data_IF_348323203837
#
_entry.id   IF_348323203837
#
_cell.length_a   1.000
_cell.length_b   1.000
_cell.length_c   1.000
_cell.angle_alpha   90.00
_cell.angle_beta   90.00
_cell.angle_gamma   90.00
#
_symmetry.space_group_name_H-M   'P 1'
#
loop_
_entity.id
_entity.type
_entity.pdbx_description
1 polymer ?
#
# COMPACT_ATOMS: atom_id res chain seq x y z
N UNK A 1 23.40 -35.13 27.54
CA UNK A 1 22.64 -33.72 28.36
C UNK A 1 23.84 -32.50 28.06
N UNK A 2 23.59 -31.83 27.07
CA UNK A 2 22.69 -30.99 27.09
C UNK A 2 23.20 -29.56 27.71
N UNK A 3 23.31 -28.16 27.34
CA UNK A 3 22.41 -27.72 26.59
C UNK A 3 23.41 -26.62 25.46
N UNK A 4 22.98 -26.53 24.38
CA UNK A 4 23.74 -25.20 23.21
C UNK A 4 22.78 -24.30 23.56
N UNK A 5 23.49 -23.02 24.02
CA UNK A 5 23.04 -21.66 23.83
C UNK A 5 22.95 -21.48 22.88
N UNK A 6 21.81 -21.33 22.47
CA UNK A 6 21.07 -21.14 20.92
C UNK A 6 21.34 -19.26 20.95
N UNK A 7 22.18 -18.94 20.34
CA UNK A 7 22.66 -17.39 19.97
C UNK A 7 21.59 -17.25 18.86
N UNK A 8 20.02 -16.82 19.05
CA UNK A 8 19.03 -16.57 18.14
C UNK A 8 19.45 -14.92 17.68
N UNK A 9 20.62 -14.65 17.49
CA UNK A 9 20.61 -13.20 17.37
C UNK A 9 19.56 -12.87 15.71
N UNK A 10 18.44 -12.68 15.57
CA UNK A 10 17.81 -12.36 14.42
C UNK A 10 18.48 -12.06 13.70
N UNK A 11 18.90 -12.71 11.86
CA UNK A 11 19.75 -11.90 11.25
C UNK A 11 19.40 -10.95 10.63
N UNK A 12 19.60 -9.66 10.20
CA UNK A 12 19.06 -8.92 9.64
C UNK A 12 18.49 -9.35 8.17
N UNK A 13 17.59 -9.48 7.46
CA UNK A 13 16.56 -8.92 6.34
C UNK A 13 18.00 -8.67 5.48
N UNK A 14 18.45 -9.17 4.36
CA UNK A 14 19.11 -8.74 3.58
C UNK A 14 18.53 -7.49 2.38
N UNK A 15 18.66 -6.22 3.06
CA UNK A 15 19.04 -5.27 2.30
C UNK A 15 18.28 -4.68 0.74
N UNK A 16 16.94 -3.74 1.43
CA UNK A 16 16.74 -2.66 0.66
C UNK A 16 18.07 -1.66 0.75
N UNK A 17 18.67 -1.22 0.02
CA UNK A 17 20.00 -0.06 -0.18
C UNK A 17 18.90 1.05 0.21
N UNK A 18 19.53 2.45 0.87
CA UNK A 18 18.95 3.19 1.08
C UNK A 18 18.87 4.35 -0.03
N UNK A 19 19.37 4.08 -1.01
CA UNK A 19 18.92 4.86 -2.25
C UNK A 19 17.62 4.02 -3.02
N UNK A 20 17.67 2.40 -3.14
CA UNK A 20 15.84 2.20 -2.94
C UNK A 20 15.37 2.81 -2.34
N UNK A 21 15.04 2.50 -1.20
CA UNK A 21 14.06 3.38 0.03
C UNK A 21 14.26 4.73 -0.91
N UNK A 22 15.20 5.42 -1.55
CA UNK A 22 14.98 7.30 -1.64
C UNK A 22 14.25 6.95 -3.18
N UNK A 23 14.45 6.12 -3.83
CA UNK A 23 13.95 6.10 -5.47
C UNK A 23 12.39 6.02 -5.18
N UNK A 24 12.17 4.54 -4.49
CA UNK A 24 11.00 4.22 -4.01
C UNK A 24 10.05 5.42 -3.37
N UNK A 25 10.66 6.08 -2.38
CA UNK A 25 9.94 7.25 -1.67
C UNK A 25 9.19 8.49 -2.54
N UNK A 26 9.07 8.26 -3.37
CA UNK A 26 8.03 9.38 -4.33
C UNK A 26 7.17 9.31 -4.84
N UNK A 27 7.04 7.65 -4.39
CA UNK A 27 5.87 6.88 -5.35
C UNK A 27 4.38 7.93 -4.81
N UNK A 28 4.27 7.60 -3.68
CA UNK A 28 3.10 8.22 -2.91
C UNK A 28 3.44 8.78 -1.96
N UNK A 29 2.63 10.14 -1.05
CA UNK A 29 2.10 10.93 0.08
C UNK A 29 1.39 10.54 0.69
N UNK A 30 0.94 11.62 1.66
CA UNK A 30 -0.09 12.01 1.95
C UNK A 30 -0.23 11.60 3.65
N UNK A 31 -1.84 10.68 4.20
CA UNK A 31 -2.18 9.88 4.52
C UNK A 31 -2.01 8.03 4.55
N UNK A 32 -2.52 7.40 5.79
CA UNK A 32 -2.66 6.03 6.08
C UNK A 32 -3.61 5.50 5.45
N UNK A 33 -4.55 6.20 4.65
CA UNK A 33 -5.44 6.15 3.94
C UNK A 33 -6.95 5.32 4.30
N UNK A 34 -6.90 5.57 5.94
CA UNK A 34 -8.31 4.81 6.40
C UNK A 34 -9.46 5.72 6.15
N UNK A 35 -9.31 7.31 5.23
CA UNK A 35 -10.39 7.93 5.32
C UNK A 35 -10.53 9.43 4.14
N UNK A 36 -11.14 9.71 4.11
CA UNK A 36 -10.68 10.96 2.91
C UNK A 36 -9.86 11.87 3.02
N UNK A 37 -9.53 12.17 4.60
CA UNK A 37 -8.80 13.36 5.25
C UNK A 37 -7.63 13.22 5.06
N UNK A 38 -7.49 11.90 5.08
CA UNK A 38 -5.69 10.85 5.43
C UNK A 38 -5.60 9.88 4.30
N UNK A 39 -6.29 10.50 2.74
CA UNK A 39 -6.07 9.51 2.21
C UNK A 39 -4.55 9.36 1.75
N UNK A 40 -4.10 8.51 1.10
CA UNK A 40 -2.73 8.38 0.19
C UNK A 40 -3.29 8.86 -0.80
N UNK A 41 -1.91 10.32 -1.06
CA UNK A 41 -2.28 10.78 -2.91
C UNK A 41 -1.15 10.33 -3.67
N UNK A 42 -1.84 9.59 -4.73
CA UNK A 42 -0.51 9.29 -5.31
C UNK A 42 -0.35 9.99 -6.50
N UNK A 43 0.84 9.71 -6.97
CA UNK A 43 1.61 10.73 -7.83
C UNK A 43 2.04 10.01 -9.28
N UNK A 44 1.26 9.64 -9.56
CA UNK A 44 1.28 8.56 -11.09
C UNK A 44 1.23 9.59 -12.86
N UNK A 45 1.63 9.30 -13.74
CA UNK A 45 1.61 10.10 -14.93
C UNK A 45 0.66 9.67 -15.37
N UNK A 46 -0.17 8.54 -15.23
CA UNK A 46 -0.95 7.88 -15.71
C UNK A 46 -1.95 6.84 -14.91
N UNK A 47 -3.07 6.26 -15.58
CA UNK A 47 -4.08 5.42 -14.91
C UNK A 47 -3.29 4.36 -14.08
N UNK A 48 -2.69 3.73 -15.19
CA UNK A 48 -1.99 2.70 -15.09
C UNK A 48 -0.73 2.35 -14.14
N UNK A 49 -0.30 3.21 -14.27
CA UNK A 49 1.17 3.41 -13.30
C UNK A 49 0.23 3.74 -11.65
N UNK A 50 -0.73 4.79 -11.52
CA UNK A 50 -1.25 5.10 -10.66
C UNK A 50 -2.55 3.66 -10.02
N UNK A 51 -2.76 2.64 -10.59
CA UNK A 51 -3.40 1.88 -10.09
C UNK A 51 -2.02 0.74 -9.14
N UNK A 52 -0.92 0.77 -9.88
CA UNK A 52 0.50 -0.21 -9.82
C UNK A 52 0.60 0.09 -8.54
N UNK A 53 0.61 1.71 -8.27
CA UNK A 53 0.91 2.05 -7.12
C UNK A 53 0.10 2.02 -5.55
N UNK A 54 -0.99 2.28 -6.21
CA UNK A 54 -2.05 1.76 -5.21
C UNK A 54 -1.95 0.48 -4.63
N UNK A 55 -1.87 -0.38 -5.54
CA UNK A 55 -1.53 -1.65 -5.39
C UNK A 55 0.05 -2.07 -4.51
N UNK A 56 0.91 -1.58 -4.71
CA UNK A 56 2.11 -1.48 -4.22
C UNK A 56 1.80 -0.82 -2.82
N UNK A 57 1.15 -0.05 -2.43
CA UNK A 57 0.67 0.46 -1.00
C UNK A 57 0.03 -0.44 -0.40
N UNK A 58 -1.05 -0.93 -0.81
CA UNK A 58 -1.47 -1.99 -0.29
C UNK A 58 -0.73 -3.21 0.19
N UNK A 59 -0.19 -4.10 -0.40
CA UNK A 59 0.61 -4.82 -0.40
C UNK A 59 2.24 -4.41 0.53
N UNK A 60 2.66 -3.15 0.44
CA UNK A 60 3.38 -2.99 1.58
C UNK A 60 3.06 -3.27 3.17
N UNK A 61 1.98 -2.97 3.07
CA UNK A 61 1.02 -3.00 4.46
C UNK A 61 0.65 -4.60 4.68
N UNK A 62 0.03 -5.15 3.65
CA UNK A 62 -0.69 -6.56 3.79
C UNK A 62 0.06 -7.52 3.23
N UNK A 63 1.28 -7.69 2.70
CA UNK A 63 1.83 -8.96 1.79
C UNK A 63 1.52 -8.94 0.24
N UNK A 64 1.28 -10.38 -0.65
CA UNK A 64 1.10 -10.28 -1.67
C UNK A 64 -0.15 -10.39 -2.14
N UNK A 65 -0.52 -9.50 -3.55
CA UNK A 65 -2.13 -9.43 -3.47
C UNK A 65 -2.31 -11.19 -3.98
N UNK A 66 -3.35 -11.71 -3.67
CA UNK A 66 -4.37 -12.85 -4.22
C UNK A 66 -3.80 -13.92 -4.07
N UNK A 67 -2.76 -13.63 -2.53
CA UNK A 67 -2.36 -14.79 -1.58
C UNK A 67 -2.41 -14.32 -0.06
N UNK A 68 -1.84 -12.98 -0.14
CA UNK A 68 -2.51 -12.34 1.43
C UNK A 68 -3.67 -11.44 1.47
N UNK A 69 -3.75 -10.79 0.32
CA UNK A 69 -5.13 -10.15 0.54
C UNK A 69 -5.96 -10.02 -0.45
N UNK A 70 -7.04 -9.68 -0.52
CA UNK A 70 -7.94 -9.65 -2.23
C UNK A 70 -8.69 -8.80 -2.23
N UNK A 71 -9.14 -8.04 -3.54
CA UNK A 71 -10.21 -7.02 -3.42
C UNK A 71 -11.26 -7.70 -3.23
N UNK A 72 -12.17 -6.90 -2.28
CA UNK A 72 -13.88 -7.30 -2.30
C UNK A 72 -14.20 -6.36 -3.49
N UNK A 73 -14.05 -4.80 -2.86
CA UNK A 73 -15.00 -4.25 -3.92
C UNK A 73 -13.70 -2.75 -4.02
N UNK A 74 -13.71 -2.40 -5.28
CA UNK A 74 -13.53 -0.75 -5.76
C UNK A 74 -14.52 0.26 -6.43
N UNK A 75 -14.39 1.35 -5.84
CA UNK A 75 -15.15 2.36 -5.89
C UNK A 75 -14.40 3.91 -6.60
N UNK A 76 -15.23 4.52 -7.76
CA UNK A 76 -14.47 6.06 -7.85
C UNK A 76 -15.54 7.10 -7.29
N UNK A 77 -14.94 7.85 -6.47
CA UNK A 77 -15.56 8.72 -5.79
C UNK A 77 -15.13 10.55 -6.21
N UNK A 78 -16.47 11.27 -6.73
CA UNK A 78 -15.86 12.78 -7.18
C UNK A 78 -15.67 13.50 -5.71
N UNK A 79 -15.42 14.12 -5.45
CA UNK A 79 -15.68 15.21 -4.27
C UNK A 79 -15.19 16.50 -5.02
N UNK A 80 -16.02 17.46 -5.48
CA UNK A 80 -15.54 19.03 -6.52
C UNK A 80 -14.29 18.75 -7.16
N UNK A 81 -13.04 19.54 -6.84
CA UNK A 81 -12.13 18.82 -7.80
C UNK A 81 -11.26 17.55 -7.44
N UNK A 82 -11.18 17.19 -6.43
CA UNK A 82 -10.42 15.83 -6.49
C UNK A 82 -11.80 14.36 -7.07
N UNK A 83 -10.96 13.35 -6.57
CA UNK A 83 -11.36 12.17 -7.56
C UNK A 83 -10.26 11.30 -6.37
N UNK A 84 -11.17 10.21 -6.16
CA UNK A 84 -10.51 9.03 -4.98
C UNK A 84 -10.54 8.08 -5.60
N UNK A 85 -9.66 7.10 -5.23
CA UNK A 85 -10.58 6.02 -5.77
C UNK A 85 -10.20 4.78 -4.17
N UNK A 86 -11.48 4.05 -4.08
CA UNK A 86 -11.54 3.23 -2.66
C UNK A 86 -11.24 2.33 -3.22
N UNK A 87 -10.27 1.21 -2.21
CA UNK A 87 -10.46 0.14 -2.23
C UNK A 87 -11.10 -0.75 -0.83
N UNK A 88 -12.36 -1.92 -0.93
CA UNK A 88 -12.29 -2.29 0.41
C UNK A 88 -11.35 -3.94 -0.32
N UNK A 89 -10.73 -4.00 0.71
CA UNK A 89 -9.78 -5.61 0.58
C UNK A 89 -10.69 -6.48 1.77
N UNK A 90 -10.28 -7.91 1.43
CA UNK A 90 -10.00 -8.72 2.96
C UNK A 90 -8.66 -9.46 2.76
N UNK A 91 -8.32 -9.50 3.79
CA UNK A 91 -6.90 -10.24 4.42
C UNK A 91 -6.98 -11.78 4.41
N UNK A 92 -6.17 -12.20 4.29
CA UNK A 92 -6.38 -13.94 3.89
C UNK A 92 -6.46 -14.28 5.84
N UNK A 93 -6.04 -13.20 6.66
CA UNK A 93 -6.36 -13.33 8.09
C UNK A 93 -8.25 -13.27 8.52
N UNK A 94 -8.89 -12.68 7.69
CA UNK A 94 -10.18 -12.40 7.27
C UNK A 94 -10.66 -11.04 7.80
N UNK A 95 -9.38 -10.23 7.95
CA UNK A 95 -9.80 -8.92 8.38
C UNK A 95 -10.63 -8.00 6.81
N UNK A 96 -11.35 -7.08 7.13
CA UNK A 96 -12.04 -6.19 6.03
C UNK A 96 -11.94 -4.93 6.18
N UNK A 97 -10.74 -4.64 5.28
CA UNK A 97 -9.81 -2.99 5.46
C UNK A 97 -10.39 -2.39 4.12
N UNK A 98 -10.44 -1.17 4.68
CA UNK A 98 -10.67 0.05 3.36
C UNK A 98 -9.76 1.01 3.64
N UNK A 99 -9.44 1.60 1.91
CA UNK A 99 -8.56 2.70 1.84
C UNK A 99 -9.17 3.75 0.52
N UNK A 100 -8.16 4.54 1.29
CA UNK A 100 -8.47 5.61 0.10
C UNK A 100 -7.54 6.49 -0.56
N UNK A 101 -7.60 6.46 -1.69
CA UNK A 101 -6.42 7.04 -2.19
C UNK A 101 -6.89 8.40 -3.50
N UNK A 102 -5.96 9.11 -3.63
CA UNK A 102 -6.28 10.43 -4.13
C UNK A 102 -5.65 10.38 -5.31
N UNK A 103 -6.43 10.04 -6.40
CA UNK A 103 -5.89 10.28 -7.63
C UNK A 103 -6.06 11.43 -8.56
N UNK A 104 -6.48 12.45 -8.19
CA UNK A 104 -6.99 13.79 -8.42
C UNK A 104 -5.68 14.12 -9.94
N UNK A 105 -4.34 13.58 -9.56
CA UNK A 105 -3.38 14.10 -10.46
C UNK A 105 -3.65 13.40 -11.69
N UNK A 106 -3.99 12.13 -11.85
CA UNK A 106 -4.07 11.74 -13.21
C UNK A 106 -6.04 11.08 -13.47
N UNK A 107 -6.55 11.27 -12.75
CA UNK A 107 -8.09 11.26 -13.24
C UNK A 107 -8.65 12.34 -13.10
N UNK A 108 -8.99 12.51 -14.07
CA UNK A 108 -9.33 13.52 -14.43
C UNK A 108 -11.03 13.71 -15.34
#
# INVERSE_FOLDING_TARGET
MGFLDAIMQKRPRRGISKAVSMEMAEEWSGGDGIDMEHAVVIHARDRRKGLADQYGYISSLHGFRSLDWFIESQEILHRGARSYEIFVILTSDGARLRYYFDISSFHK
#
